data_IF_230289492091
#
_entry.id   IF_230289492091
#
_cell.length_a   1.000
_cell.length_b   1.000
_cell.length_c   1.000
_cell.angle_alpha   90.00
_cell.angle_beta   90.00
_cell.angle_gamma   90.00
#
_symmetry.space_group_name_H-M   'P 1'
#
loop_
_entity.id
_entity.type
_entity.pdbx_description
1 polymer ?
#
# COMPACT_ATOMS: atom_id res chain seq x y z
N UNK A 1 -8.21 -17.16 14.72
CA UNK A 1 -8.49 -17.69 13.61
C UNK A 1 -9.31 -16.58 12.62
N UNK A 2 -8.93 -17.00 11.53
CA UNK A 2 -9.04 -15.48 9.92
C UNK A 2 -10.68 -15.70 9.69
N UNK A 3 -11.46 -14.71 9.73
CA UNK A 3 -12.58 -15.50 9.14
C UNK A 3 -13.11 -14.59 7.53
N UNK A 4 -13.36 -14.59 7.08
CA UNK A 4 -13.49 -13.37 5.81
C UNK A 4 -14.76 -12.55 6.36
N UNK A 5 -14.95 -11.76 5.36
CA UNK A 5 -16.40 -10.79 5.83
C UNK A 5 -17.70 -11.34 5.57
N UNK A 6 -17.81 -12.69 4.79
CA UNK A 6 -18.94 -13.56 5.02
C UNK A 6 -18.92 -14.74 6.35
N UNK A 7 -18.18 -14.72 7.33
CA UNK A 7 -17.94 -15.21 8.29
C UNK A 7 -17.42 -16.72 8.00
N UNK A 8 -16.87 -16.88 6.91
CA UNK A 8 -16.10 -18.19 6.06
C UNK A 8 -14.66 -18.32 6.69
N UNK A 9 -14.18 -19.21 7.47
CA UNK A 9 -12.41 -19.59 7.77
C UNK A 9 -12.58 -19.91 6.44
N UNK A 10 -11.03 -19.13 7.00
CA UNK A 10 -10.06 -19.01 5.25
C UNK A 10 -9.46 -20.35 5.89
N UNK A 11 -9.52 -21.48 4.65
CA UNK A 11 -8.60 -22.32 5.02
C UNK A 11 -7.31 -22.50 4.20
N UNK A 12 -7.16 -21.47 3.22
CA UNK A 12 -5.64 -20.89 2.88
C UNK A 12 -4.88 -20.27 2.90
N UNK A 13 -3.83 -20.42 3.59
CA UNK A 13 -2.36 -19.61 3.55
C UNK A 13 -1.61 -19.43 2.37
N UNK A 14 -1.36 -18.45 1.22
CA UNK A 14 -0.26 -18.85 0.39
C UNK A 14 0.57 -18.26 0.80
N UNK A 15 1.31 -19.43 1.10
CA UNK A 15 2.71 -19.41 1.61
C UNK A 15 3.65 -18.97 0.15
N UNK A 16 3.67 -17.46 0.11
CA UNK A 16 4.72 -17.07 -0.43
C UNK A 16 6.60 -17.31 -0.23
N UNK A 17 6.67 -17.75 -0.58
CA UNK A 17 8.49 -18.36 -1.07
C UNK A 17 9.16 -17.07 -1.48
N UNK A 18 8.42 -16.06 -1.87
CA UNK A 18 9.05 -14.66 -2.17
C UNK A 18 8.99 -13.37 -1.16
N UNK A 19 7.90 -13.34 -0.41
CA UNK A 19 7.95 -12.42 1.05
C UNK A 19 8.78 -12.64 1.81
N UNK A 20 9.41 -13.27 2.32
CA UNK A 20 11.05 -13.58 2.88
C UNK A 20 11.96 -13.00 2.18
N UNK A 21 12.34 -13.09 1.10
CA UNK A 21 13.29 -12.28 0.07
C UNK A 21 12.63 -10.76 -0.27
N UNK A 22 11.88 -10.30 -0.05
CA UNK A 22 11.33 -8.97 -0.25
C UNK A 22 11.42 -8.24 0.83
N UNK A 23 10.92 -9.35 2.23
CA UNK A 23 11.45 -8.56 3.66
C UNK A 23 13.16 -8.67 3.58
N UNK A 24 14.22 -9.52 3.11
CA UNK A 24 15.31 -9.35 3.14
C UNK A 24 15.67 -7.65 2.43
N UNK A 25 15.48 -7.83 1.39
CA UNK A 25 15.49 -6.53 0.36
C UNK A 25 15.05 -5.43 0.80
N UNK A 26 14.01 -5.27 1.21
CA UNK A 26 13.91 -4.06 2.13
C UNK A 26 14.92 -3.46 3.57
N UNK A 27 14.78 -4.47 3.94
CA UNK A 27 15.46 -4.35 5.41
C UNK A 27 17.32 -3.97 4.74
N UNK A 28 18.03 -4.70 3.62
CA UNK A 28 18.84 -3.99 3.15
C UNK A 28 18.96 -2.48 2.74
N UNK A 29 17.74 -1.97 2.04
CA UNK A 29 17.87 -1.08 1.36
C UNK A 29 17.11 -0.26 2.03
N UNK A 30 16.73 -0.27 3.45
CA UNK A 30 16.22 0.79 4.03
C UNK A 30 16.57 2.05 4.32
N UNK A 31 18.01 1.64 4.50
CA UNK A 31 19.12 3.21 4.63
C UNK A 31 19.39 3.78 3.78
N UNK A 32 18.97 3.14 2.10
CA UNK A 32 18.94 3.91 0.99
C UNK A 32 18.43 3.93 0.30
N UNK A 33 17.02 3.31 0.37
CA UNK A 33 15.28 3.79 0.62
C UNK A 33 15.01 5.46 0.94
N UNK A 34 14.42 6.26 0.56
CA UNK A 34 13.68 7.49 0.71
C UNK A 34 12.13 7.50 -0.07
N UNK A 35 11.25 8.03 0.35
CA UNK A 35 10.43 8.47 -0.44
C UNK A 35 9.91 9.67 -0.01
N UNK A 36 10.41 10.91 -1.82
CA UNK A 36 9.64 11.95 -1.22
C UNK A 36 8.49 12.29 -1.63
N UNK A 37 7.71 12.35 -0.35
CA UNK A 37 6.13 12.71 -0.95
C UNK A 37 5.67 14.17 -0.58
N UNK A 38 5.53 15.00 -1.28
CA UNK A 38 5.33 16.35 -1.08
C UNK A 38 6.59 16.61 -0.68
N UNK A 39 6.62 17.75 0.42
CA UNK A 39 7.45 18.28 0.86
C UNK A 39 8.30 17.65 2.03
N UNK A 40 8.46 16.07 2.13
CA UNK A 40 8.79 15.17 2.50
C UNK A 40 8.72 15.05 3.99
N UNK A 41 7.95 16.16 5.03
CA UNK A 41 7.99 16.29 6.06
C UNK A 41 7.07 15.03 6.64
N UNK A 42 5.75 15.21 5.79
CA UNK A 42 4.45 14.12 6.33
C UNK A 42 4.02 13.35 5.13
N UNK A 43 3.52 12.71 5.53
CA UNK A 43 2.48 11.62 4.03
C UNK A 43 1.12 11.97 4.34
N UNK A 44 0.76 13.13 3.15
CA UNK A 44 -0.55 13.22 3.03
C UNK A 44 -1.25 12.29 1.88
N UNK A 45 -1.79 10.92 2.31
CA UNK A 45 -2.35 9.80 1.35
C UNK A 45 -3.71 10.30 0.72
N UNK A 46 -4.24 11.60 1.01
CA UNK A 46 -5.14 12.28 -0.16
C UNK A 46 -4.98 13.13 -0.95
N UNK A 47 -3.87 13.85 0.02
CA UNK A 47 -3.21 15.47 -1.15
C UNK A 47 -1.78 14.55 -1.97
N UNK A 48 -1.32 13.26 -1.49
CA UNK A 48 -0.09 13.37 -2.31
C UNK A 48 -0.17 12.21 -3.56
N UNK A 49 0.42 12.59 -4.67
CA UNK A 49 0.69 11.48 -5.45
C UNK A 49 1.43 10.65 -5.47
N UNK A 50 1.13 10.10 -4.65
CA UNK A 50 1.64 9.11 -4.62
C UNK A 50 0.75 7.59 -3.34
N UNK A 51 0.63 5.80 -4.07
CA UNK A 51 1.56 5.70 -5.18
C UNK A 51 0.90 6.22 -6.75
N UNK A 52 -0.19 6.71 -6.88
CA UNK A 52 -0.56 7.40 -8.36
C UNK A 52 -0.54 8.55 -8.72
N UNK A 53 -0.29 8.87 -10.01
CA UNK A 53 -0.28 9.82 -10.64
C UNK A 53 -0.62 11.11 -10.44
N UNK A 54 -1.82 10.94 -9.72
CA UNK A 54 -3.15 12.16 -9.25
C UNK A 54 -3.31 11.71 -7.44
N UNK A 55 -3.65 12.60 -6.45
CA UNK A 55 -4.21 12.31 -5.13
C UNK A 55 -5.35 11.74 -5.84
N UNK A 56 -5.01 10.84 -4.51
CA UNK A 56 -6.83 9.90 -4.32
C UNK A 56 -8.03 10.54 -3.75
N UNK A 57 -7.92 11.94 -3.66
CA UNK A 57 -9.41 12.80 -3.34
C UNK A 57 -9.76 13.04 -4.53
N UNK A 58 -9.10 13.14 -6.11
CA UNK A 58 -9.55 13.44 -7.18
C UNK A 58 -9.54 12.09 -7.74
N UNK A 59 -9.88 10.94 -7.75
CA UNK A 59 -10.55 9.64 -7.83
C UNK A 59 -11.65 9.57 -7.37
N UNK A 60 -11.91 10.09 -6.02
CA UNK A 60 -13.56 10.17 -5.36
C UNK A 60 -14.42 11.13 -5.80
N UNK A 61 -13.69 12.22 -6.79
CA UNK A 61 -14.63 13.24 -7.04
C UNK A 61 -15.09 12.77 -8.66
N UNK A 62 -13.67 11.94 -9.32
CA UNK A 62 -14.18 11.66 -10.51
C UNK A 62 -15.16 10.49 -10.41
N UNK A 63 -15.45 9.60 -9.57
CA UNK A 63 -16.33 8.56 -9.61
C UNK A 63 -17.69 9.19 -9.05
N UNK A 64 -17.70 10.33 -8.78
CA UNK A 64 -18.91 10.39 -7.98
C UNK A 64 -19.49 11.48 -9.28
N UNK A 65 -19.28 12.20 -10.51
CA UNK A 65 -19.55 12.71 -11.84
C UNK A 65 -19.65 11.67 -12.72
N UNK A 66 -20.15 10.42 -12.63
CA UNK A 66 -21.02 8.89 -13.47
C UNK A 66 -22.21 8.65 -12.64
#
# INVERSE_FOLDING_TARGET
KLTNKAGDFIRYHKKSTIWPSIKLAVSINRPYIGWLVGNGANIDFWRDTWPTEIPLREYTEMSQSL
#
